data_IF_780355520958
#
_entry.id   IF_780355520958
#
_cell.length_a   1.000
_cell.length_b   1.000
_cell.length_c   1.000
_cell.angle_alpha   90.00
_cell.angle_beta   90.00
_cell.angle_gamma   90.00
#
_symmetry.space_group_name_H-M   'P 1'
#
loop_
_entity.id
_entity.type
_entity.pdbx_description
1 polymer ?
#
# COMPACT_ATOMS: atom_id res chain seq x y z
N UNK A 1 59.04 44.52 26.81
CA UNK A 1 57.26 45.04 26.92
C UNK A 1 56.63 43.56 26.88
N UNK A 2 56.19 43.24 27.70
CA UNK A 2 55.34 41.93 27.61
C UNK A 2 54.15 42.16 26.66
N UNK A 3 54.06 41.43 25.76
CA UNK A 3 52.28 40.65 25.65
C UNK A 3 52.50 39.15 25.61
N UNK A 4 50.85 38.42 26.12
CA UNK A 4 50.22 37.23 25.89
C UNK A 4 50.15 36.74 24.77
N UNK A 5 50.15 36.21 24.22
CA UNK A 5 49.14 35.15 23.78
C UNK A 5 48.77 33.54 24.26
N UNK A 6 47.77 33.86 24.50
CA UNK A 6 46.85 32.37 25.29
C UNK A 6 46.14 31.89 23.95
N UNK A 7 46.34 30.93 23.44
CA UNK A 7 46.13 29.71 22.37
C UNK A 7 44.85 28.86 23.27
N UNK A 8 43.89 28.97 23.17
CA UNK A 8 42.34 28.43 23.56
C UNK A 8 42.65 26.63 23.09
N UNK A 9 42.45 26.45 23.80
CA UNK A 9 41.77 24.77 23.50
C UNK A 9 40.40 24.98 23.29
N UNK A 10 40.03 24.35 22.56
CA UNK A 10 39.12 24.24 22.95
C UNK A 10 38.00 23.34 21.13
N UNK A 11 38.81 22.81 20.25
CA UNK A 11 38.15 22.08 19.65
C UNK A 11 39.05 20.83 19.44
N UNK A 12 38.45 19.80 19.61
CA UNK A 12 39.04 18.25 19.43
C UNK A 12 38.11 17.46 20.40
N UNK A 13 37.19 17.90 21.25
CA UNK A 13 36.79 16.67 22.58
C UNK A 13 35.38 16.16 21.69
N UNK A 14 34.54 16.91 20.46
CA UNK A 14 33.50 16.04 20.05
C UNK A 14 33.08 15.17 18.88
N UNK A 15 34.84 14.96 18.13
CA UNK A 15 35.15 14.31 17.00
C UNK A 15 35.07 12.32 17.44
N UNK A 16 35.67 12.02 18.95
CA UNK A 16 36.17 11.46 19.34
C UNK A 16 35.11 10.62 19.64
N UNK A 17 33.97 10.87 20.51
CA UNK A 17 33.07 10.15 21.09
C UNK A 17 32.08 9.31 20.02
N UNK A 18 31.76 10.15 18.73
CA UNK A 18 30.93 9.65 17.91
C UNK A 18 31.26 8.08 17.14
N UNK A 19 32.70 8.10 17.24
CA UNK A 19 33.76 7.33 16.78
C UNK A 19 34.18 6.26 17.11
N UNK A 20 34.37 6.25 18.72
CA UNK A 20 34.18 5.06 19.60
C UNK A 20 32.95 4.46 19.80
N UNK A 21 31.96 5.29 19.86
CA UNK A 21 30.49 5.06 19.66
C UNK A 21 30.03 3.93 18.69
N UNK A 22 30.20 4.44 17.82
CA UNK A 22 30.45 3.16 16.42
C UNK A 22 30.91 2.27 16.64
N UNK A 23 32.83 2.15 16.62
CA UNK A 23 33.48 0.93 17.39
C UNK A 23 32.59 0.02 17.79
N UNK A 24 32.29 0.63 19.42
CA UNK A 24 31.52 -0.22 20.47
C UNK A 24 30.33 -1.24 19.47
N UNK A 25 29.70 -0.18 18.90
CA UNK A 25 28.32 -1.20 18.12
C UNK A 25 28.80 -2.18 17.14
N UNK A 26 29.83 -2.24 16.77
CA UNK A 26 30.14 -3.19 16.11
C UNK A 26 31.07 -4.21 16.68
N UNK A 27 31.91 -4.05 17.89
CA UNK A 27 32.64 -5.36 18.36
C UNK A 27 31.10 -5.83 18.96
N UNK A 28 30.29 -5.42 19.55
CA UNK A 28 29.01 -6.00 20.52
C UNK A 28 28.01 -7.05 19.39
N UNK A 29 28.10 -6.42 18.22
CA UNK A 29 27.49 -6.90 16.95
C UNK A 29 28.40 -8.58 16.78
N UNK A 30 29.50 -8.47 17.48
CA UNK A 30 30.55 -9.72 16.60
C UNK A 30 30.67 -10.33 17.71
N UNK A 31 30.68 -10.24 19.42
CA UNK A 31 30.67 -11.11 20.20
C UNK A 31 29.70 -11.93 20.05
N UNK A 32 28.41 -11.62 19.38
CA UNK A 32 27.45 -12.44 19.99
C UNK A 32 27.33 -13.76 18.48
N UNK A 33 27.56 -13.76 17.99
CA UNK A 33 28.02 -14.60 16.47
C UNK A 33 29.07 -15.44 16.29
N UNK A 34 29.66 -15.30 17.51
CA UNK A 34 30.91 -16.09 18.13
C UNK A 34 30.64 -17.42 18.46
N UNK A 35 29.62 -17.38 18.81
CA UNK A 35 29.11 -19.19 19.66
C UNK A 35 28.63 -19.95 18.61
N UNK A 36 28.09 -19.41 17.93
CA UNK A 36 27.23 -20.66 16.41
C UNK A 36 28.23 -21.27 15.56
N UNK A 37 28.70 -22.11 15.75
CA UNK A 37 29.91 -23.01 15.17
C UNK A 37 29.11 -24.32 15.27
N UNK A 38 27.92 -24.41 14.78
CA UNK A 38 27.79 -25.89 14.24
C UNK A 38 26.48 -26.17 13.53
N UNK A 39 25.72 -25.11 13.76
CA UNK A 39 24.32 -25.79 12.95
C UNK A 39 23.17 -24.50 12.15
N UNK A 40 24.31 -23.75 11.47
CA UNK A 40 23.62 -22.86 10.52
C UNK A 40 22.63 -23.38 9.37
N UNK A 41 21.64 -22.56 9.01
CA UNK A 41 20.76 -23.19 7.72
C UNK A 41 19.92 -24.70 8.33
N UNK A 42 19.96 -25.21 9.28
CA UNK A 42 19.02 -26.31 9.77
C UNK A 42 18.06 -26.42 8.65
N UNK A 43 18.07 -27.95 8.01
CA UNK A 43 16.78 -28.25 7.22
C UNK A 43 17.43 -29.45 5.88
N UNK A 44 16.47 -30.54 6.04
CA UNK A 44 16.40 -31.24 5.11
C UNK A 44 16.77 -30.67 3.78
N UNK A 45 18.14 -31.31 2.76
CA UNK A 45 18.19 -30.22 1.80
C UNK A 45 17.89 -31.94 0.25
N UNK A 46 17.56 -30.82 -1.04
CA UNK A 46 17.02 -31.92 -1.99
C UNK A 46 18.25 -32.25 -2.47
N UNK A 47 19.90 -31.99 -2.46
CA UNK A 47 20.69 -32.90 -3.29
C UNK A 47 21.77 -32.90 -2.47
N UNK A 48 21.68 -33.40 -1.14
CA UNK A 48 22.51 -33.95 -0.28
C UNK A 48 22.11 -35.18 0.44
N UNK A 49 22.57 -36.39 0.07
CA UNK A 49 22.75 -37.51 0.87
C UNK A 49 23.96 -37.22 1.49
N UNK A 50 23.40 -38.00 2.76
CA UNK A 50 24.61 -38.08 3.85
C UNK A 50 24.99 -37.53 5.18
N UNK A 51 25.16 -35.86 4.66
CA UNK A 51 25.97 -34.79 5.80
C UNK A 51 24.93 -34.13 7.06
N UNK A 52 23.77 -33.91 6.22
CA UNK A 52 22.94 -32.90 6.87
C UNK A 52 21.52 -33.28 7.67
N UNK A 53 21.47 -34.52 8.00
CA UNK A 53 20.43 -35.23 8.43
C UNK A 53 20.49 -35.51 10.80
N UNK A 54 21.70 -35.38 10.71
CA UNK A 54 21.74 -35.75 12.24
C UNK A 54 21.74 -34.79 12.89
N UNK A 55 21.10 -33.45 12.47
CA UNK A 55 20.42 -32.36 13.31
C UNK A 55 19.66 -31.79 13.26
N UNK A 56 18.68 -32.18 11.61
CA UNK A 56 17.71 -31.41 11.24
C UNK A 56 16.66 -32.22 12.31
N UNK A 57 15.63 -30.87 13.02
CA UNK A 57 14.44 -30.92 13.81
C UNK A 57 12.74 -30.35 12.79
N UNK A 58 12.14 -31.12 12.59
CA UNK A 58 11.03 -31.28 12.30
C UNK A 58 10.47 -29.86 12.76
N UNK A 59 10.54 -29.91 13.89
CA UNK A 59 10.25 -28.63 14.84
C UNK A 59 11.07 -27.11 14.73
N UNK A 60 12.11 -27.46 14.62
CA UNK A 60 13.83 -26.79 14.75
C UNK A 60 13.42 -25.46 13.92
N UNK A 61 13.43 -23.96 14.56
CA UNK A 61 13.93 -22.82 13.55
C UNK A 61 14.82 -22.90 12.56
N UNK A 62 14.56 -22.66 11.27
CA UNK A 62 15.18 -21.64 10.21
C UNK A 62 15.75 -20.45 10.67
N UNK A 63 17.45 -20.67 10.76
CA UNK A 63 18.43 -19.57 10.98
C UNK A 63 19.28 -19.57 10.18
N UNK A 64 19.54 -18.78 9.05
CA UNK A 64 20.94 -19.25 7.68
C UNK A 64 21.57 -17.74 8.28
N UNK A 65 22.75 -17.59 8.07
CA UNK A 65 23.58 -16.64 8.10
C UNK A 65 24.57 -16.37 6.35
N UNK A 66 25.06 -15.53 6.51
CA UNK A 66 26.58 -15.26 5.20
C UNK A 66 27.10 -16.44 4.97
N UNK A 67 27.71 -17.24 5.72
CA UNK A 67 27.95 -18.55 5.56
C UNK A 67 27.49 -19.71 4.66
N UNK A 68 26.34 -19.32 4.27
CA UNK A 68 25.99 -20.34 3.42
C UNK A 68 25.13 -19.10 2.07
N UNK A 69 25.70 -19.88 0.69
CA UNK A 69 25.44 -19.31 0.02
C UNK A 69 23.79 -19.71 -0.88
N UNK A 70 23.96 -20.50 -1.27
CA UNK A 70 22.69 -20.82 -1.97
C UNK A 70 21.68 -22.37 -1.41
N UNK A 71 20.73 -22.40 -0.85
CA UNK A 71 19.81 -23.83 -0.63
C UNK A 71 19.02 -23.75 -0.74
N UNK A 72 18.00 -25.05 -1.07
CA UNK A 72 16.76 -25.42 -1.16
C UNK A 72 16.74 -26.46 -0.09
N UNK A 73 15.63 -26.06 1.16
CA UNK A 73 15.30 -26.70 2.32
C UNK A 73 13.69 -27.27 2.28
N UNK A 74 13.83 -28.79 2.62
CA UNK A 74 12.52 -29.45 2.10
C UNK A 74 12.43 -30.69 3.12
N UNK A 75 10.85 -30.70 2.99
CA UNK A 75 10.91 -31.42 4.02
C UNK A 75 9.47 -30.80 4.66
N UNK A 76 8.53 -31.77 6.01
CA UNK A 76 7.39 -30.92 6.01
C UNK A 76 7.88 -30.46 7.35
N UNK A 77 7.50 -29.40 7.84
CA UNK A 77 7.91 -28.16 9.03
C UNK A 77 6.15 -27.66 9.77
N UNK A 78 7.05 -27.91 11.24
CA UNK A 78 6.16 -27.18 11.81
C UNK A 78 6.37 -26.69 13.25
N UNK A 79 6.59 -25.17 12.84
CA UNK A 79 7.50 -24.30 13.70
C UNK A 79 6.71 -23.68 15.07
N UNK A 80 6.82 -24.01 16.55
CA UNK A 80 5.62 -23.62 17.51
C UNK A 80 6.84 -22.46 17.50
N UNK A 81 6.76 -21.00 17.60
CA UNK A 81 7.55 -19.65 17.96
C UNK A 81 7.88 -19.86 19.55
N UNK A 82 6.46 -20.09 20.44
CA UNK A 82 6.55 -20.22 21.87
C UNK A 82 7.48 -21.36 22.39
N UNK A 83 8.36 -22.09 21.68
CA UNK A 83 8.57 -23.56 22.52
C UNK A 83 9.82 -22.42 23.80
N UNK A 84 9.80 -22.66 24.30
CA UNK A 84 11.01 -21.74 25.51
C UNK A 84 12.24 -22.90 25.40
N UNK A 85 12.44 -23.82 24.65
CA UNK A 85 13.51 -24.92 24.56
C UNK A 85 13.99 -24.15 23.30
N UNK A 86 13.67 -23.39 22.28
CA UNK A 86 14.13 -23.22 21.01
C UNK A 86 14.53 -21.64 20.93
N UNK A 87 14.17 -20.95 22.72
CA UNK A 87 14.31 -19.28 22.65
C UNK A 87 13.65 -18.71 22.01
N UNK A 88 13.54 -17.25 22.21
CA UNK A 88 12.43 -16.14 22.25
C UNK A 88 12.70 -15.68 20.56
N UNK A 89 13.21 -16.48 19.36
CA UNK A 89 13.74 -15.98 18.16
C UNK A 89 12.80 -16.10 16.69
N UNK A 90 12.59 -15.58 15.92
CA UNK A 90 12.03 -15.81 14.51
C UNK A 90 11.92 -16.96 14.25
N UNK A 91 10.89 -17.19 13.58
CA UNK A 91 10.58 -18.91 12.81
C UNK A 91 11.93 -19.28 12.06
N UNK A 92 11.97 -18.54 10.78
CA UNK A 92 12.80 -18.26 9.97
C UNK A 92 13.71 -16.57 10.04
N UNK A 93 14.93 -17.02 10.19
CA UNK A 93 15.99 -15.76 9.73
C UNK A 93 16.65 -15.80 9.14
N UNK A 94 16.69 -15.09 8.06
CA UNK A 94 18.21 -14.97 6.90
C UNK A 94 18.76 -14.15 6.58
N UNK A 95 20.21 -14.02 6.95
CA UNK A 95 20.92 -12.93 7.19
C UNK A 95 21.94 -13.23 6.21
N UNK A 96 22.51 -11.78 5.74
CA UNK A 96 23.60 -11.71 5.04
C UNK A 96 23.34 -11.51 3.50
N UNK A 97 24.90 -10.85 2.61
CA UNK A 97 24.43 -10.84 0.94
C UNK A 97 24.66 -12.35 0.79
N UNK A 98 24.18 -12.44 -0.38
CA UNK A 98 24.25 -13.47 -1.41
C UNK A 98 23.74 -15.02 -0.39
N UNK A 99 23.17 -15.15 0.34
CA UNK A 99 22.31 -15.91 1.17
C UNK A 99 20.89 -16.30 0.39
N UNK A 100 20.89 -17.28 -0.40
CA UNK A 100 19.58 -17.61 -0.80
C UNK A 100 18.76 -18.70 -0.65
N UNK A 101 17.76 -18.90 0.18
CA UNK A 101 17.38 -19.67 0.84
C UNK A 101 15.90 -20.29 -0.29
N UNK A 102 15.47 -21.34 -0.31
CA UNK A 102 14.50 -21.65 -0.87
C UNK A 102 13.91 -22.52 -0.09
N UNK A 103 12.40 -22.15 0.52
CA UNK A 103 11.83 -23.30 1.36
C UNK A 103 10.94 -24.09 -0.01
N UNK A 104 10.88 -25.33 -0.08
CA UNK A 104 10.54 -26.05 -0.98
C UNK A 104 8.69 -26.64 -1.07
N UNK A 105 8.54 -27.38 -1.59
CA UNK A 105 6.69 -27.91 -2.14
C UNK A 105 6.09 -28.31 -1.15
N UNK A 106 7.26 -28.60 0.21
CA UNK A 106 6.96 -29.35 1.13
C UNK A 106 6.16 -28.46 2.44
N UNK A 107 4.94 -29.28 3.26
CA UNK A 107 4.15 -27.78 3.98
C UNK A 107 5.12 -27.28 4.92
N UNK A 108 5.01 -26.49 5.28
CA UNK A 108 5.68 -25.09 6.46
C UNK A 108 4.28 -24.80 7.25
N UNK A 109 4.27 -24.99 8.54
CA UNK A 109 3.60 -24.33 9.55
C UNK A 109 4.03 -23.32 10.46
N UNK A 110 3.74 -22.53 10.45
CA UNK A 110 4.31 -21.65 11.35
C UNK A 110 3.28 -20.94 12.69
N UNK A 111 3.17 -21.07 13.99
CA UNK A 111 2.30 -20.87 14.99
C UNK A 111 3.14 -20.03 16.16
N UNK A 112 2.69 -19.14 17.17
CA UNK A 112 2.84 -18.69 17.71
C UNK A 112 1.72 -19.12 18.94
N UNK A 113 1.99 -19.42 20.44
CA UNK A 113 0.79 -19.29 21.47
C UNK A 113 1.19 -18.53 22.39
N UNK A 114 2.33 -17.71 22.62
CA UNK A 114 2.67 -16.53 23.78
C UNK A 114 3.11 -15.18 23.06
N UNK A 115 2.92 -14.44 23.41
CA UNK A 115 3.10 -12.91 23.74
C UNK A 115 4.66 -12.48 22.95
N UNK A 116 4.95 -12.81 21.68
CA UNK A 116 6.41 -12.55 20.68
C UNK A 116 6.09 -11.09 20.10
N UNK A 117 6.60 -10.53 20.03
CA UNK A 117 6.53 -9.19 19.55
C UNK A 117 7.58 -9.06 18.10
N UNK A 118 8.05 -10.49 18.29
CA UNK A 118 9.07 -10.56 17.03
C UNK A 118 7.72 -11.17 15.77
N UNK A 119 8.39 -10.82 14.56
CA UNK A 119 8.16 -11.47 13.12
C UNK A 119 8.30 -13.21 12.79
N UNK A 120 7.79 -13.46 12.34
CA UNK A 120 7.97 -14.58 12.05
C UNK A 120 8.78 -15.33 11.36
N UNK A 121 9.01 -14.47 9.85
CA UNK A 121 9.96 -14.36 9.19
C UNK A 121 10.96 -12.94 9.01
N UNK A 122 12.57 -13.19 9.15
CA UNK A 122 12.75 -12.16 9.22
C UNK A 122 14.22 -12.47 8.33
N UNK A 123 13.72 -11.39 6.71
CA UNK A 123 15.02 -11.28 5.78
C UNK A 123 15.97 -9.86 5.97
N UNK A 124 17.19 -9.71 6.20
CA UNK A 124 17.72 -8.88 6.41
C UNK A 124 19.50 -8.69 5.83
N UNK A 125 19.81 -7.50 5.69
CA UNK A 125 21.51 -7.41 5.40
C UNK A 125 21.67 -8.04 4.04
N UNK A 126 20.77 -7.93 3.01
CA UNK A 126 20.38 -8.37 1.27
C UNK A 126 20.66 -9.76 0.90
N UNK A 127 20.22 -10.35 2.09
CA UNK A 127 19.68 -11.80 2.38
C UNK A 127 18.46 -12.06 1.31
N UNK A 128 18.13 -13.18 0.54
CA UNK A 128 16.70 -13.55 -0.03
C UNK A 128 16.72 -14.91 0.43
N UNK A 129 14.93 -15.17 0.64
CA UNK A 129 14.02 -16.15 0.70
C UNK A 129 12.94 -16.35 -0.27
N UNK A 130 12.66 -17.17 -0.94
CA UNK A 130 11.68 -18.07 -1.63
C UNK A 130 10.76 -19.12 -0.77
N UNK A 131 9.61 -18.76 -0.65
CA UNK A 131 8.78 -19.67 -0.13
C UNK A 131 7.65 -20.27 -1.16
N UNK A 132 7.38 -21.26 -1.30
CA UNK A 132 6.67 -22.08 -2.25
C UNK A 132 5.47 -21.95 -1.62
N UNK A 133 4.20 -22.85 -2.63
CA UNK A 133 3.03 -22.78 -2.45
C UNK A 133 2.69 -23.42 -0.90
N UNK A 134 3.09 -24.37 -0.25
CA UNK A 134 2.31 -24.56 1.49
C UNK A 134 3.30 -23.90 2.26
N UNK A 135 2.29 -23.20 2.28
CA UNK A 135 2.98 -22.37 3.51
C UNK A 135 1.83 -21.62 4.63
N UNK A 136 1.67 -22.26 5.80
CA UNK A 136 0.84 -21.33 6.74
C UNK A 136 1.29 -20.87 7.59
N UNK A 137 1.26 -19.31 8.15
CA UNK A 137 1.92 -18.71 9.22
C UNK A 137 0.32 -18.27 9.54
N UNK A 138 0.24 -18.75 11.09
CA UNK A 138 -1.04 -18.14 11.48
C UNK A 138 -1.11 -17.82 13.14
N UNK A 139 -1.59 -17.43 13.77
CA UNK A 139 -1.32 -17.02 14.63
C UNK A 139 0.12 -16.32 15.61
N UNK A 140 0.23 -15.33 14.63
CA UNK A 140 1.21 -14.43 14.75
C UNK A 140 1.05 -13.06 15.18
N UNK A 141 2.19 -12.47 15.73
CA UNK A 141 1.78 -10.60 16.02
C UNK A 141 2.15 -10.15 14.67
N UNK A 142 3.22 -10.75 13.88
CA UNK A 142 4.34 -10.05 13.25
C UNK A 142 4.31 -10.77 12.10
N UNK A 143 3.88 -11.02 10.81
CA UNK A 143 4.45 -12.05 9.94
C UNK A 143 5.25 -12.13 9.49
N UNK A 144 6.09 -11.20 9.01
CA UNK A 144 7.56 -10.66 7.51
C UNK A 144 8.11 -9.54 7.82
N UNK A 145 9.44 -9.81 8.42
CA UNK A 145 10.34 -8.57 8.01
C UNK A 145 10.89 -8.32 6.77
N UNK A 146 10.81 -7.31 5.76
CA UNK A 146 12.40 -7.18 5.53
C UNK A 146 13.19 -6.09 5.38
N UNK A 147 13.99 -6.52 5.95
CA UNK A 147 15.61 -4.90 6.63
C UNK A 147 16.25 -4.59 5.24
N UNK A 148 16.22 -3.70 4.97
CA UNK A 148 17.80 -3.39 4.42
C UNK A 148 17.79 -3.78 2.49
N UNK A 149 18.84 -2.75 1.54
CA UNK A 149 18.39 -2.72 0.12
C UNK A 149 19.37 -4.38 0.10
N UNK A 150 19.22 -5.10 -1.07
CA UNK A 150 19.10 -6.17 -1.30
C UNK A 150 18.38 -7.26 -0.53
N UNK A 151 17.60 -7.17 0.37
CA UNK A 151 16.85 -8.25 0.93
C UNK A 151 15.50 -8.24 0.39
N UNK A 152 15.12 -10.02 0.29
CA UNK A 152 14.04 -10.01 -0.65
C UNK A 152 13.32 -11.21 -0.36
N UNK A 153 11.89 -11.15 -0.26
CA UNK A 153 10.71 -12.26 0.35
C UNK A 153 10.17 -12.59 -1.15
N UNK A 154 9.95 -13.46 -1.39
CA UNK A 154 9.60 -14.16 -3.16
C UNK A 154 8.22 -15.15 -2.40
N UNK A 155 6.98 -15.09 -2.67
CA UNK A 155 6.25 -15.76 -1.78
C UNK A 155 4.88 -16.67 -3.14
N UNK A 156 5.07 -17.54 -3.21
CA UNK A 156 4.28 -18.28 -3.85
C UNK A 156 3.29 -18.75 -3.77
N UNK A 157 2.89 -18.48 -3.04
CA UNK A 157 1.40 -18.86 -2.18
C UNK A 157 1.26 -18.94 -0.70
N UNK A 158 0.10 -19.31 0.31
CA UNK A 158 0.19 -19.37 1.07
C UNK A 158 -0.87 -18.84 2.23
N UNK A 159 -1.08 -18.87 3.36
CA UNK A 159 -1.93 -18.39 4.32
C UNK A 159 -1.37 -17.46 5.11
N UNK A 160 -1.46 -16.39 5.73
CA UNK A 160 -0.85 -15.60 6.62
C UNK A 160 -1.96 -14.76 7.39
N UNK A 161 -1.85 -15.26 8.75
CA UNK A 161 -2.78 -14.48 9.65
C UNK A 161 -2.15 -14.13 11.28
N UNK A 162 -3.07 -12.53 11.71
CA UNK A 162 -2.42 -12.34 12.48
C UNK A 162 -2.92 -13.35 14.04
N UNK A 163 -2.93 -13.18 15.20
CA UNK A 163 -3.81 -13.67 16.08
C UNK A 163 -4.84 -12.65 16.25
N UNK A 164 -5.86 -13.30 16.78
CA UNK A 164 -7.55 -12.77 17.40
C UNK A 164 -6.77 -12.16 18.65
N UNK A 165 -7.70 -10.99 18.77
CA UNK A 165 -7.51 -10.72 20.12
C UNK A 165 -6.57 -10.47 20.51
N UNK A 166 -5.15 -9.19 20.27
CA UNK A 166 -4.09 -8.67 21.25
C UNK A 166 -5.27 -7.65 21.93
N UNK A 167 -4.63 -7.77 22.98
CA UNK A 167 -4.92 -6.38 23.81
C UNK A 167 -3.83 -5.43 23.06
N UNK A 168 -4.98 -4.28 22.34
CA UNK A 168 -3.80 -3.12 21.83
C UNK A 168 -2.80 -2.45 23.21
N UNK A 169 -1.33 -2.46 22.56
CA UNK A 169 -0.87 -1.63 23.25
C UNK A 169 -1.48 -0.20 22.87
N UNK A 170 -1.21 0.74 24.20
CA UNK A 170 -2.11 1.46 24.53
C UNK A 170 -2.17 2.95 22.91
N UNK A 171 -1.37 2.75 21.90
CA UNK A 171 -1.13 3.70 20.97
C UNK A 171 -1.03 3.12 19.42
N UNK A 172 -0.60 1.72 18.79
CA UNK A 172 -0.29 1.37 18.29
C UNK A 172 -0.93 -0.01 17.30
N UNK A 173 -1.17 0.47 16.11
CA UNK A 173 -1.70 -0.39 14.99
C UNK A 173 -1.00 -1.94 14.89
N UNK A 174 -1.61 -2.77 14.31
CA UNK A 174 -1.09 -4.00 14.05
C UNK A 174 -0.49 -3.87 12.38
N UNK A 175 0.45 -4.62 12.07
CA UNK A 175 1.17 -4.47 10.90
C UNK A 175 1.64 -5.67 10.50
N UNK A 176 1.54 -6.97 9.16
CA UNK A 176 1.72 -8.02 9.01
C UNK A 176 2.84 -8.11 8.67
N UNK A 177 3.00 -7.50 7.63
CA UNK A 177 4.52 -7.40 6.99
C UNK A 177 4.76 -6.03 6.86
N UNK A 178 6.39 -5.75 7.09
CA UNK A 178 7.11 -4.63 7.17
C UNK A 178 8.17 -4.36 5.94
N UNK A 179 8.08 -3.87 5.06
CA UNK A 179 8.73 -3.74 4.31
C UNK A 179 9.64 -1.68 4.66
N UNK A 180 11.13 -2.21 4.78
CA UNK A 180 12.24 -0.81 5.33
C UNK A 180 13.41 -1.06 4.65
N UNK A 181 13.98 0.33 4.62
CA UNK A 181 15.04 0.39 4.40
C UNK A 181 15.78 0.03 2.54
N UNK A 182 14.88 -0.08 2.03
CA UNK A 182 15.02 -0.63 0.74
C UNK A 182 15.13 -2.06 -0.09
N UNK A 183 14.20 -2.82 1.52
CA UNK A 183 13.35 -4.24 1.27
C UNK A 183 12.66 -4.42 -0.15
N UNK A 184 12.29 -5.44 0.39
CA UNK A 184 11.68 -5.84 -1.29
C UNK A 184 10.76 -7.22 -1.19
N UNK A 185 9.38 -7.36 -1.55
CA UNK A 185 8.19 -8.57 -0.84
C UNK A 185 7.54 -8.87 -2.40
N UNK A 186 7.99 -9.73 -3.12
CA UNK A 186 7.59 -10.21 -4.38
C UNK A 186 6.41 -11.65 -3.79
N UNK A 187 5.32 -11.02 -4.23
CA UNK A 187 3.77 -12.44 -4.74
C UNK A 187 3.75 -12.79 -6.08
N UNK A 188 4.31 -13.78 -6.29
CA UNK A 188 4.62 -14.51 -7.61
C UNK A 188 4.04 -16.04 -7.61
N UNK A 189 2.54 -16.12 -7.92
CA UNK A 189 1.52 -17.80 -8.29
C UNK A 189 2.18 -17.88 -9.53
N UNK A 190 3.67 -18.19 -9.93
CA UNK A 190 3.66 -18.95 -10.94
C UNK A 190 3.45 -20.15 -11.12
N UNK A 191 2.33 -20.72 -11.73
CA UNK A 191 1.61 -22.20 -12.20
C UNK A 191 0.55 -22.04 -12.34
N UNK A 192 -0.45 -22.68 -12.88
CA UNK A 192 -1.44 -23.83 -12.70
C UNK A 192 -1.89 -24.63 -12.28
N UNK A 193 -1.72 -24.54 -10.99
CA UNK A 193 -2.29 -25.16 -9.54
C UNK A 193 -2.83 -24.63 -8.60
N UNK A 194 -3.68 -25.86 -8.28
CA UNK A 194 -4.96 -25.89 -7.66
C UNK A 194 -4.91 -25.61 -5.92
N UNK A 195 -3.50 -24.95 -5.89
CA UNK A 195 -3.22 -24.49 -4.53
C UNK A 195 -3.74 -22.75 -4.19
N UNK A 196 -4.67 -22.55 -3.17
CA UNK A 196 -5.46 -22.02 -2.83
C UNK A 196 -4.80 -20.08 -3.06
N UNK A 197 -5.86 -19.14 -2.80
CA UNK A 197 -5.83 -17.63 -2.82
C UNK A 197 -4.33 -17.17 -2.03
N UNK A 198 -3.38 -16.58 -2.18
CA UNK A 198 -2.31 -15.64 -1.15
C UNK A 198 -3.37 -15.62 -0.39
N UNK A 199 -3.30 -15.21 1.14
CA UNK A 199 -4.88 -15.03 1.95
C UNK A 199 -3.44 -13.91 2.85
N UNK A 200 -4.10 -12.87 3.19
CA UNK A 200 -3.48 -12.26 4.48
C UNK A 200 -4.60 -12.02 5.31
N UNK A 201 -4.92 -12.45 6.88
CA UNK A 201 -6.10 -12.15 7.12
C UNK A 201 -5.18 -11.03 8.70
N UNK A 202 -6.02 -10.32 8.98
CA UNK A 202 -5.97 -9.32 10.07
C UNK A 202 -6.19 -10.46 11.53
N UNK A 203 -6.99 -11.34 11.44
CA UNK A 203 -7.74 -11.55 12.53
C UNK A 203 -8.95 -11.38 12.67
N UNK A 204 -9.51 -11.96 13.50
CA UNK A 204 -11.35 -11.52 14.00
C UNK A 204 -11.01 -10.63 15.36
N UNK A 205 -12.14 -9.83 15.50
CA UNK A 205 -12.52 -8.89 16.74
C UNK A 205 -11.16 -7.57 16.73
N UNK A 206 -10.54 -7.49 15.69
CA UNK A 206 -9.76 -6.22 15.60
C UNK A 206 -10.56 -5.34 16.51
N UNK A 207 -10.35 -4.39 17.31
CA UNK A 207 -10.69 -3.03 17.67
C UNK A 207 -9.89 -1.61 17.09
N UNK A 208 -8.71 -2.18 16.47
CA UNK A 208 -7.84 -1.47 16.31
C UNK A 208 -7.41 -1.37 14.74
N UNK A 209 -6.32 -0.51 14.22
CA UNK A 209 -5.91 -0.58 12.73
C UNK A 209 -5.22 -1.78 12.64
N UNK A 210 -5.93 -2.53 11.69
CA UNK A 210 -4.63 -3.52 10.97
C UNK A 210 -3.93 -2.84 9.91
N UNK A 211 -2.56 -3.11 9.59
CA UNK A 211 -1.99 -3.33 8.23
C UNK A 211 -1.72 -4.34 7.69
N UNK A 212 -2.10 -4.66 6.70
CA UNK A 212 -1.23 -5.46 5.81
C UNK A 212 0.34 -5.55 5.51
N UNK A 213 0.25 -4.68 4.80
CA UNK A 213 1.68 -4.46 4.19
C UNK A 213 2.07 -2.96 4.60
N UNK A 214 2.93 -3.00 5.38
CA UNK A 214 3.86 -1.18 5.82
C UNK A 214 5.00 -1.05 4.84
N UNK A 215 4.97 -0.31 4.12
CA UNK A 215 6.33 -0.14 3.61
C UNK A 215 7.26 1.09 4.42
N UNK A 216 7.96 1.30 5.02
CA UNK A 216 8.87 2.63 5.49
C UNK A 216 9.77 3.03 6.05
N UNK A 217 10.26 4.05 6.44
CA UNK A 217 11.78 4.38 6.90
C UNK A 217 12.21 5.35 5.34
N UNK A 218 13.39 4.79 4.90
CA UNK A 218 13.97 5.29 3.57
C UNK A 218 13.16 4.75 2.25
N UNK A 219 11.85 3.46 2.34
CA UNK A 219 11.06 3.16 1.39
C UNK A 219 11.38 1.61 1.24
N UNK A 220 10.86 1.18 0.20
CA UNK A 220 10.82 -0.67 -0.12
C UNK A 220 10.00 0.17 -1.82
N UNK A 221 9.93 -1.93 -2.22
CA UNK A 221 9.33 -2.64 -3.03
C UNK A 221 8.40 -3.43 -2.56
N UNK A 222 7.22 -3.37 -3.12
CA UNK A 222 6.11 -4.39 -3.29
C UNK A 222 5.46 -5.18 -4.03
N UNK A 223 5.79 -6.31 -5.17
CA UNK A 223 5.82 -6.69 -6.24
C UNK A 223 4.64 -7.72 -6.47
N UNK A 224 3.12 -7.51 -6.73
CA UNK A 224 2.46 -8.12 -6.97
C UNK A 224 2.29 -9.12 -8.70
N UNK A 225 2.98 -9.95 -9.04
CA UNK A 225 3.06 -10.43 -10.01
C UNK A 225 1.83 -11.02 -10.94
N UNK A 226 1.42 -10.17 -12.38
CA UNK A 226 0.68 -10.85 -12.92
C UNK A 226 0.56 -12.41 -13.01
N UNK A 227 -0.82 -12.72 -12.86
CA UNK A 227 -1.28 -14.09 -12.50
C UNK A 227 -1.50 -14.59 -11.21
N UNK A 228 -1.26 -13.15 -10.09
CA UNK A 228 -1.51 -12.99 -8.59
C UNK A 228 -2.60 -12.95 -8.34
N UNK A 229 -3.26 -13.36 -7.18
CA UNK A 229 -4.21 -12.69 -6.53
C UNK A 229 -3.93 -12.48 -5.30
N UNK A 230 -3.69 -11.57 -4.60
CA UNK A 230 -3.50 -10.95 -3.15
C UNK A 230 -4.46 -10.49 -2.46
N UNK A 231 -5.49 -11.30 -1.33
CA UNK A 231 -6.84 -11.85 -0.90
C UNK A 231 -6.36 -10.66 0.51
N UNK A 232 -6.47 -9.44 0.94
CA UNK A 232 -7.04 -9.23 2.57
C UNK A 232 -8.17 -9.36 2.98
N UNK A 233 -8.07 -10.00 4.38
CA UNK A 233 -9.48 -9.90 4.77
C UNK A 233 -9.05 -9.19 6.20
N UNK A 234 -10.00 -8.75 7.54
CA UNK A 234 -10.02 -7.98 7.94
C UNK A 234 -8.53 -6.88 8.99
N UNK A 235 -8.59 -6.83 7.45
CA UNK A 235 -7.59 -5.42 7.20
C UNK A 235 -8.21 -3.89 6.80
N UNK A 236 -7.42 -3.38 8.06
CA UNK A 236 -8.12 -1.66 7.72
C UNK A 236 -7.37 -1.09 6.26
N UNK A 237 -6.29 -1.51 6.31
CA UNK A 237 -5.26 -0.83 5.74
C UNK A 237 -4.57 -1.82 4.99
N UNK A 238 -4.67 -1.96 3.59
CA UNK A 238 -3.81 -2.94 2.82
C UNK A 238 -2.66 -2.94 2.43
N UNK A 239 -2.05 -1.82 2.07
CA UNK A 239 -0.69 -1.69 2.02
C UNK A 239 -0.68 0.29 2.38
N UNK A 240 0.37 0.79 3.29
CA UNK A 240 0.25 1.51 3.99
C UNK A 240 1.94 1.97 3.60
N UNK A 241 1.87 3.47 3.44
CA UNK A 241 3.22 4.05 2.82
C UNK A 241 3.88 5.22 3.55
N UNK A 242 4.66 4.78 4.65
CA UNK A 242 4.70 5.82 5.81
C UNK A 242 6.24 6.31 5.09
N UNK A 243 7.09 6.14 3.66
CA UNK A 243 8.45 6.22 3.50
C UNK A 243 8.93 7.93 3.57
N UNK A 244 9.87 8.10 4.01
CA UNK A 244 10.39 9.70 3.82
C UNK A 244 11.04 9.82 2.31
N UNK A 245 11.31 8.63 1.29
CA UNK A 245 11.68 8.48 0.15
C UNK A 245 11.16 7.72 -0.56
N UNK A 246 11.77 7.42 -1.87
CA UNK A 246 11.03 6.32 -2.81
C UNK A 246 10.23 5.20 -2.27
N UNK A 247 8.87 5.12 -3.13
CA UNK A 247 8.03 3.73 -2.54
C UNK A 247 7.62 3.28 -3.65
N UNK A 248 7.74 1.77 -4.13
CA UNK A 248 6.57 1.09 -5.20
C UNK A 248 5.69 -0.15 -4.68
N UNK A 249 4.86 0.11 -5.61
CA UNK A 249 3.99 -0.59 -5.56
C UNK A 249 3.29 -1.41 -7.40
N UNK A 250 3.69 -2.52 -7.44
CA UNK A 250 3.73 -2.92 -8.79
C UNK A 250 3.53 -4.14 -9.14
N UNK A 251 3.40 -4.63 -10.45
CA UNK A 251 3.48 -5.94 -11.00
C UNK A 251 2.18 -6.63 -11.48
N UNK A 252 1.32 -6.06 -11.75
CA UNK A 252 0.41 -6.81 -13.02
C UNK A 252 -0.99 -7.86 -12.23
N UNK A 253 -0.94 -7.71 -10.63
CA UNK A 253 -1.47 -8.65 -10.09
C UNK A 253 -2.69 -8.05 -9.96
N UNK A 254 -3.64 -8.64 -9.19
CA UNK A 254 -5.11 -8.13 -8.55
C UNK A 254 -5.02 -8.40 -6.43
N UNK A 255 -5.56 -7.20 -6.37
CA UNK A 255 -5.93 -7.11 -4.72
C UNK A 255 -7.13 -7.24 -4.52
N UNK A 256 -7.32 -8.00 -3.31
CA UNK A 256 -8.73 -8.26 -3.63
C UNK A 256 -8.68 -7.48 -1.69
N UNK A 257 -9.72 -6.69 -1.52
CA UNK A 257 -9.65 -6.25 0.08
C UNK A 257 -11.15 -6.52 0.65
N UNK A 258 -11.44 -7.25 1.00
CA UNK A 258 -12.58 -7.69 2.20
C UNK A 258 -12.51 -6.80 3.39
N UNK A 259 -13.63 -6.04 3.69
CA UNK A 259 -13.64 -4.49 4.71
C UNK A 259 -13.83 -5.02 5.99
N UNK A 260 -13.20 -4.55 6.74
CA UNK A 260 -13.23 -4.53 8.37
C UNK A 260 -14.69 -3.35 8.52
N UNK A 261 -15.26 -4.33 9.59
CA UNK A 261 -16.23 -3.57 9.91
C UNK A 261 -16.56 -2.06 10.11
N UNK A 262 -15.55 -1.50 10.20
CA UNK A 262 -15.09 0.00 9.94
C UNK A 262 -14.89 0.84 8.50
N UNK A 263 -14.86 -0.21 7.73
CA UNK A 263 -14.22 0.40 6.41
C UNK A 263 -12.75 -0.16 6.26
N UNK A 264 -12.10 -0.18 5.22
CA UNK A 264 -11.05 -0.37 4.41
C UNK A 264 -9.94 0.79 3.34
N UNK A 265 -8.75 0.83 3.61
CA UNK A 265 -8.34 1.54 2.20
C UNK A 265 -7.53 0.52 2.03
N UNK A 266 -7.40 0.44 0.22
CA UNK A 266 -6.46 -0.37 0.09
C UNK A 266 -4.76 0.11 0.09
N UNK A 267 -4.54 1.34 -0.88
CA UNK A 267 -3.49 2.00 -0.27
C UNK A 267 -3.53 3.79 0.18
N UNK A 268 -2.67 3.55 1.00
CA UNK A 268 -2.93 4.42 2.13
C UNK A 268 -1.16 5.13 2.07
N UNK A 269 -1.40 6.50 2.19
CA UNK A 269 -0.30 7.15 1.90
C UNK A 269 0.11 8.43 3.12
N UNK A 270 1.29 8.00 3.83
CA UNK A 270 1.21 8.81 5.17
C UNK A 270 2.49 9.84 5.24
N UNK A 271 3.68 9.06 4.22
CA UNK A 271 4.76 9.33 4.33
C UNK A 271 4.73 10.53 3.69
N UNK A 272 6.26 11.69 4.24
CA UNK A 272 6.16 12.61 3.60
C UNK A 272 6.84 12.21 1.90
N UNK A 273 7.46 11.38 1.59
CA UNK A 273 8.01 10.99 0.08
C UNK A 273 7.25 10.75 -0.94
N UNK A 274 7.63 9.67 -1.81
CA UNK A 274 7.15 9.74 -3.20
C UNK A 274 6.81 8.24 -3.24
N UNK A 275 5.37 7.88 -3.68
CA UNK A 275 5.12 6.55 -4.24
C UNK A 275 4.30 6.48 -5.29
N UNK A 276 5.00 5.07 -5.97
CA UNK A 276 4.49 4.90 -7.46
C UNK A 276 3.49 3.87 -7.20
N UNK A 277 2.44 3.71 -7.55
CA UNK A 277 2.02 2.20 -7.60
C UNK A 277 1.07 1.82 -9.65
N UNK A 278 1.61 0.86 -9.84
CA UNK A 278 1.67 0.77 -11.35
C UNK A 278 1.23 -0.19 -11.39
N UNK A 279 0.59 -0.63 -12.75
CA UNK A 279 -0.36 -1.77 -13.13
C UNK A 279 -0.60 -2.80 -11.94
N UNK A 280 -1.89 -2.41 -11.56
CA UNK A 280 -2.48 -3.31 -10.63
C UNK A 280 -3.79 -3.29 -10.77
N UNK A 281 -4.62 -3.98 -10.74
CA UNK A 281 -6.03 -4.60 -10.46
C UNK A 281 -6.79 -4.29 -8.95
N UNK A 282 -7.25 -3.50 -8.66
CA UNK A 282 -7.58 -3.45 -7.38
C UNK A 282 -9.44 -3.56 -6.85
N UNK A 283 -9.75 -4.36 -6.11
CA UNK A 283 -11.16 -5.08 -6.12
C UNK A 283 -11.11 -4.93 -4.72
N UNK A 284 -12.70 -3.78 -4.41
CA UNK A 284 -13.39 -4.08 -3.22
C UNK A 284 -14.23 -5.17 -3.21
N UNK A 285 -14.65 -5.42 -1.78
CA UNK A 285 -15.73 -6.48 -2.05
C UNK A 285 -17.07 -6.10 -1.42
N UNK A 286 -18.09 -6.43 -2.31
CA UNK A 286 -19.28 -6.52 -1.93
C UNK A 286 -19.74 -6.08 -0.62
N UNK A 287 -20.96 -4.98 -0.30
CA UNK A 287 -21.12 -4.69 0.87
C UNK A 287 -19.89 -4.30 1.93
N UNK A 288 -18.99 -4.00 1.66
CA UNK A 288 -18.02 -3.24 2.60
C UNK A 288 -17.76 -1.78 2.18
N UNK A 289 -17.10 -0.97 2.81
CA UNK A 289 -16.50 0.66 2.34
C UNK A 289 -15.73 0.30 2.23
N UNK A 290 -14.67 0.57 1.21
CA UNK A 290 -13.81 0.03 0.86
C UNK A 290 -13.67 1.34 -0.28
N UNK A 291 -11.81 2.47 0.29
CA UNK A 291 -11.21 3.56 -0.55
C UNK A 291 -10.35 2.76 -1.17
N UNK A 292 -10.20 2.74 -2.17
CA UNK A 292 -9.32 2.52 -3.36
C UNK A 292 -7.85 2.96 -2.90
N UNK A 293 -7.46 4.16 -2.66
CA UNK A 293 -6.38 5.15 -2.22
C UNK A 293 -6.82 6.35 -1.34
N UNK A 294 -6.03 6.48 -0.13
CA UNK A 294 -6.13 7.54 0.81
C UNK A 294 -4.26 8.40 0.69
N UNK A 295 -4.42 9.56 0.51
CA UNK A 295 -3.02 10.40 0.53
C UNK A 295 -3.75 11.16 1.66
N UNK A 296 -2.62 11.41 2.73
CA UNK A 296 -2.85 12.20 3.62
C UNK A 296 -1.28 12.82 3.70
N UNK A 297 -0.36 12.70 3.26
CA UNK A 297 0.86 13.84 3.20
C UNK A 297 1.83 12.98 2.27
N UNK A 298 2.84 13.36 1.38
CA UNK A 298 3.45 12.65 0.19
C UNK A 298 3.18 13.37 -0.96
N UNK A 299 3.44 12.94 -2.24
CA UNK A 299 3.14 12.30 -3.69
C UNK A 299 3.04 10.91 -4.11
N UNK A 300 1.49 10.20 -4.02
CA UNK A 300 1.35 9.05 -4.63
C UNK A 300 1.13 9.26 -6.09
N UNK A 301 1.74 8.47 -7.14
CA UNK A 301 1.75 8.39 -8.48
C UNK A 301 1.02 7.22 -8.52
N UNK A 302 -0.34 7.04 -9.73
CA UNK A 302 -1.26 5.89 -9.92
C UNK A 302 -1.02 5.92 -11.82
N UNK A 303 -0.36 4.78 -11.82
CA UNK A 303 -0.30 4.50 -13.53
C UNK A 303 -0.82 3.08 -14.20
N UNK A 304 -1.85 3.06 -15.17
CA UNK A 304 -2.32 2.15 -15.18
C UNK A 304 -3.14 0.67 -14.13
N UNK A 305 -3.64 2.14 -13.31
CA UNK A 305 -4.27 1.02 -12.05
C UNK A 305 -5.64 0.98 -12.52
N UNK A 306 -6.32 -0.24 -12.24
CA UNK A 306 -8.05 -0.37 -12.25
C UNK A 306 -8.36 -0.56 -10.63
N UNK A 307 -9.26 0.40 -10.15
CA UNK A 307 -10.18 0.34 -9.09
C UNK A 307 -11.22 -0.18 -9.05
N UNK A 308 -11.82 -0.74 -8.45
CA UNK A 308 -13.45 -1.65 -9.08
C UNK A 308 -13.73 -2.03 -7.54
N UNK A 309 -15.11 -2.07 -8.12
CA UNK A 309 -16.47 -1.82 -6.42
C UNK A 309 -16.21 -1.23 -5.38
N UNK A 310 -15.38 0.08 -5.38
CA UNK A 310 -14.92 0.75 -4.18
C UNK A 310 -16.75 1.69 -3.91
N UNK A 311 -16.51 2.11 -2.99
CA UNK A 311 -16.91 3.16 -2.13
C UNK A 311 -16.68 4.36 -2.69
N UNK A 312 -15.34 4.64 -2.16
CA UNK A 312 -14.61 6.08 -2.63
C UNK A 312 -13.11 5.57 -3.56
N UNK A 313 -13.30 5.90 -4.40
CA UNK A 313 -12.21 5.84 -5.43
C UNK A 313 -10.67 6.42 -5.16
N UNK A 314 -10.53 7.59 -4.83
CA UNK A 314 -9.67 8.17 -4.45
C UNK A 314 -9.77 9.23 -3.28
N UNK A 315 -9.35 9.31 -2.24
CA UNK A 315 -9.06 10.83 -1.45
C UNK A 315 -8.12 11.15 -1.06
N UNK A 316 -7.65 12.78 -0.97
CA UNK A 316 -6.41 13.29 -0.88
C UNK A 316 -7.29 15.01 0.24
N UNK A 317 -6.56 14.34 1.32
CA UNK A 317 -6.52 15.12 2.19
C UNK A 317 -5.16 15.63 3.15
N UNK A 318 -5.07 16.65 3.84
CA UNK A 318 -3.55 17.20 4.60
C UNK A 318 -3.14 17.89 3.51
N UNK A 319 -1.53 17.69 3.22
CA UNK A 319 -0.43 18.24 2.74
C UNK A 319 0.17 17.14 1.40
N UNK A 320 -1.16 16.16 1.20
CA UNK A 320 -1.06 14.76 0.78
C UNK A 320 -1.59 15.42 -0.96
N UNK A 321 -0.55 15.01 -2.23
CA UNK A 321 -0.68 15.09 -3.43
C UNK A 321 -1.16 13.94 -4.07
N UNK A 322 -2.16 13.55 -5.08
CA UNK A 322 -2.11 12.57 -5.60
C UNK A 322 -2.15 12.83 -7.23
N UNK A 323 -1.69 11.95 -8.32
CA UNK A 323 -1.43 11.49 -9.46
C UNK A 323 -1.88 10.95 -10.40
N UNK A 324 -2.98 10.46 -10.92
CA UNK A 324 -3.48 9.46 -11.64
C UNK A 324 -3.21 9.94 -13.07
N UNK A 325 -2.35 8.73 -13.77
CA UNK A 325 -1.83 9.22 -14.99
C UNK A 325 -2.45 8.57 -16.38
N UNK A 326 -3.31 7.12 -15.76
CA UNK A 326 -4.15 6.51 -16.87
C UNK A 326 -4.66 5.30 -15.42
N UNK A 327 -5.77 5.01 -16.11
CA UNK A 327 -6.26 4.08 -15.25
C UNK A 327 -7.83 4.33 -15.54
N UNK A 328 -8.71 3.15 -14.64
CA UNK A 328 -10.07 3.19 -14.34
C UNK A 328 -10.39 3.64 -12.80
N UNK A 329 -11.75 4.19 -12.10
CA UNK A 329 -11.98 3.80 -11.51
C UNK A 329 -13.69 3.87 -11.10
N UNK A 330 -13.68 2.63 -11.00
CA UNK A 330 -15.29 2.38 -11.18
C UNK A 330 -15.66 2.07 -9.39
N UNK A 331 -17.09 2.70 -9.50
CA UNK A 331 -17.58 2.69 -7.96
C UNK A 331 -18.62 1.28 -7.91
N UNK A 332 -18.61 0.67 -6.60
CA UNK A 332 -20.03 -0.57 -6.29
C UNK A 332 -21.22 0.38 -6.43
N UNK A 333 -22.56 -0.22 -6.33
CA UNK A 333 -23.90 0.07 -5.99
C UNK A 333 -24.27 0.96 -4.78
N UNK A 334 -24.08 2.53 -5.20
CA UNK A 334 -24.37 3.39 -4.45
C UNK A 334 -23.16 3.75 -3.78
N UNK A 335 -22.38 3.66 -4.48
CA UNK A 335 -20.70 4.61 -3.86
C UNK A 335 -21.16 5.92 -4.03
N UNK A 336 -20.50 6.82 -3.28
CA UNK A 336 -20.35 7.94 -3.02
C UNK A 336 -19.14 8.80 -3.94
N UNK A 337 -18.51 8.49 -4.08
CA UNK A 337 -17.46 9.50 -4.63
C UNK A 337 -16.16 8.98 -5.35
N UNK A 338 -15.92 9.56 -6.69
CA UNK A 338 -14.91 8.91 -7.63
C UNK A 338 -13.32 9.14 -6.79
N UNK A 339 -12.98 10.25 -7.09
CA UNK A 339 -12.01 11.08 -6.77
C UNK A 339 -12.26 12.36 -5.79
N UNK A 340 -11.96 12.43 -4.33
CA UNK A 340 -11.60 13.92 -3.70
C UNK A 340 -11.00 14.50 -3.19
N UNK A 341 -10.75 15.72 -3.97
CA UNK A 341 -9.23 16.88 -3.65
C UNK A 341 -9.91 17.59 -2.44
N UNK A 342 -9.50 16.91 -1.30
CA UNK A 342 -10.08 17.54 -0.39
C UNK A 342 -8.34 18.29 0.51
N UNK A 343 -6.99 17.77 0.19
CA UNK A 343 -6.03 18.14 0.55
C UNK A 343 -5.52 19.23 -0.10
N UNK A 344 -4.04 19.12 -0.80
CA UNK A 344 -3.41 20.18 -1.46
C UNK A 344 -3.66 20.02 -3.37
N UNK A 345 -3.73 18.87 -3.88
CA UNK A 345 -3.51 18.84 -5.24
C UNK A 345 -3.78 17.33 -5.54
N UNK A 346 -4.81 17.33 -6.39
CA UNK A 346 -5.31 16.28 -7.78
C UNK A 346 -4.93 16.26 -9.00
N UNK A 347 -4.09 15.37 -9.69
CA UNK A 347 -4.18 15.56 -10.86
C UNK A 347 -4.57 14.72 -11.79
N UNK A 348 -5.77 14.49 -12.16
CA UNK A 348 -5.95 13.26 -13.13
C UNK A 348 -6.06 13.13 -15.05
N UNK A 349 -5.26 12.52 -15.63
CA UNK A 349 -4.69 11.99 -17.09
C UNK A 349 -5.40 11.02 -17.59
N UNK A 350 -6.00 11.34 -18.53
CA UNK A 350 -6.95 10.04 -19.25
C UNK A 350 -7.41 8.99 -18.55
N UNK A 351 -8.39 9.30 -17.24
CA UNK A 351 -9.14 8.34 -16.36
C UNK A 351 -10.19 8.68 -16.55
N UNK A 352 -10.60 6.94 -16.63
CA UNK A 352 -12.26 6.67 -16.65
C UNK A 352 -12.79 6.49 -15.17
N UNK A 353 -13.70 7.35 -14.90
CA UNK A 353 -14.60 7.42 -13.56
C UNK A 353 -16.20 7.17 -13.99
N UNK A 354 -16.33 5.83 -13.12
CA UNK A 354 -17.64 5.53 -13.11
C UNK A 354 -18.82 5.26 -11.97
N UNK A 355 -19.58 4.95 -12.21
CA UNK A 355 -20.63 4.13 -11.39
C UNK A 355 -21.11 4.87 -9.61
N UNK A 356 -20.55 6.38 -9.52
CA UNK A 356 -20.70 7.29 -8.46
C UNK A 356 -21.59 8.40 -8.54
N UNK A 357 -22.18 8.66 -7.77
CA UNK A 357 -22.97 9.51 -7.15
C UNK A 357 -22.34 11.12 -7.47
N UNK A 358 -21.24 11.32 -6.77
CA UNK A 358 -20.00 12.36 -7.32
C UNK A 358 -18.97 11.76 -7.47
N UNK A 359 -18.57 12.17 -9.31
CA UNK A 359 -17.18 11.48 -9.80
C UNK A 359 -16.54 11.89 -9.64
N UNK A 360 -16.33 13.32 -9.06
CA UNK A 360 -14.76 14.45 -8.79
C UNK A 360 -15.37 15.83 -7.80
N UNK A 361 -14.70 15.97 -6.83
CA UNK A 361 -14.83 16.67 -5.88
C UNK A 361 -13.70 17.79 -5.72
N UNK A 362 -13.99 18.85 -5.58
CA UNK A 362 -12.89 19.17 -5.10
C UNK A 362 -13.64 19.81 -3.95
N UNK A 363 -12.83 19.96 -2.62
CA UNK A 363 -13.37 20.56 -1.10
C UNK A 363 -12.53 22.12 -0.72
N UNK A 364 -11.77 21.56 -0.68
CA UNK A 364 -10.12 22.47 -0.39
C UNK A 364 -9.53 22.67 -1.71
N UNK A 365 -8.63 22.12 -2.31
CA UNK A 365 -7.23 21.28 -2.85
C UNK A 365 -7.90 22.13 -4.27
N UNK A 366 -6.67 22.27 -5.17
CA UNK A 366 -6.75 22.39 -6.51
C UNK A 366 -6.62 20.59 -7.50
N UNK A 367 -8.27 20.67 -8.10
CA UNK A 367 -8.31 19.65 -8.94
C UNK A 367 -7.93 20.30 -10.65
N UNK A 368 -6.85 19.23 -11.01
CA UNK A 368 -6.52 19.28 -12.46
C UNK A 368 -7.12 17.96 -13.21
N UNK A 369 -7.91 18.00 -14.20
CA UNK A 369 -8.22 16.90 -15.00
C UNK A 369 -7.96 17.08 -16.47
N UNK A 370 -6.97 16.38 -17.51
CA UNK A 370 -6.34 17.04 -18.43
C UNK A 370 -6.73 15.35 -19.59
N UNK A 371 -6.05 15.57 -20.38
CA UNK A 371 -6.31 14.43 -21.12
C UNK A 371 -7.55 14.08 -22.24
N UNK A 372 -8.24 12.87 -22.17
CA UNK A 372 -9.38 12.18 -22.73
C UNK A 372 -10.09 11.72 -21.49
N UNK A 373 -9.86 12.36 -20.06
CA UNK A 373 -10.52 11.82 -19.21
C UNK A 373 -12.24 11.32 -19.22
N UNK A 374 -12.56 10.78 -18.59
CA UNK A 374 -14.08 10.79 -18.56
C UNK A 374 -14.82 10.33 -17.41
N UNK A 375 -16.03 11.28 -16.90
CA UNK A 375 -16.52 10.75 -15.48
C UNK A 375 -18.20 10.86 -16.15
N UNK A 376 -18.57 9.32 -15.28
CA UNK A 376 -19.67 8.83 -15.79
C UNK A 376 -20.15 8.66 -14.86
N UNK A 377 -21.48 9.65 -13.59
CA UNK A 377 -22.69 9.82 -12.83
C UNK A 377 -23.93 8.77 -12.77
N UNK A 378 -23.80 8.51 -11.60
CA UNK A 378 -25.21 7.97 -11.74
C UNK A 378 -26.46 9.09 -11.92
N UNK A 379 -27.33 8.22 -11.97
CA UNK A 379 -28.70 9.52 -12.11
C UNK A 379 -28.89 9.94 -10.98
N UNK A 380 -29.11 11.26 -10.90
CA UNK A 380 -29.17 12.50 -9.61
C UNK A 380 -27.78 12.61 -8.92
N UNK A 381 -26.88 11.86 -9.13
CA UNK A 381 -25.52 12.03 -9.59
C UNK A 381 -24.89 14.06 -10.08
N UNK A 382 -23.37 14.04 -9.49
CA UNK A 382 -23.12 15.15 -9.95
C UNK A 382 -21.33 14.72 -10.46
N UNK A 383 -21.12 15.60 -11.82
CA UNK A 383 -19.58 14.75 -12.37
C UNK A 383 -18.91 15.95 -11.58
N UNK A 384 -18.82 16.74 -11.98
CA UNK A 384 -17.65 17.61 -11.13
C UNK A 384 -18.34 18.30 -10.25
N UNK A 385 -18.25 17.83 -8.82
CA UNK A 385 -19.05 18.79 -7.56
C UNK A 385 -17.12 20.07 -6.96
N UNK A 386 -17.41 21.30 -7.29
CA UNK A 386 -16.84 21.98 -6.89
C UNK A 386 -17.62 22.99 -5.48
N UNK A 387 -17.48 22.62 -4.59
CA UNK A 387 -17.99 23.28 -3.24
C UNK A 387 -16.79 23.84 -2.51
N UNK A 388 -15.71 24.06 -2.87
CA UNK A 388 -14.51 25.04 -2.30
C UNK A 388 -13.28 24.38 -3.20
N UNK A 389 -12.44 25.14 -3.40
CA UNK A 389 -10.89 25.15 -3.94
C UNK A 389 -10.90 25.65 -5.36
N UNK A 390 -10.76 25.19 -6.05
CA UNK A 390 -10.35 25.06 -7.62
C UNK A 390 -10.39 23.99 -8.30
N UNK A 391 -10.72 24.33 -9.84
CA UNK A 391 -10.88 22.72 -10.83
C UNK A 391 -10.45 23.54 -11.95
N UNK A 392 -10.04 22.56 -13.05
CA UNK A 392 -9.32 22.88 -14.04
C UNK A 392 -9.33 21.77 -14.97
N UNK A 393 -10.55 21.61 -15.97
CA UNK A 393 -10.47 20.72 -16.55
C UNK A 393 -9.97 20.90 -18.26
N UNK A 394 -9.56 20.07 -18.80
CA UNK A 394 -9.01 20.71 -20.28
C UNK A 394 -8.58 19.54 -20.85
N UNK A 395 -10.35 19.28 -22.15
CA UNK A 395 -10.37 17.78 -22.27
C UNK A 395 -11.18 17.26 -21.97
N UNK A 396 -11.68 16.47 -22.61
CA UNK A 396 -12.71 14.78 -21.98
C UNK A 396 -14.14 15.12 -21.97
N UNK A 397 -15.00 14.26 -21.34
CA UNK A 397 -16.27 14.05 -21.03
C UNK A 397 -16.75 14.11 -19.73
N UNK A 398 -17.73 14.51 -19.05
CA UNK A 398 -18.93 14.22 -18.52
C UNK A 398 -19.87 14.06 -18.04
N UNK A 399 -20.59 12.93 -18.38
CA UNK A 399 -21.78 12.41 -19.15
C UNK A 399 -22.82 11.68 -17.83
N UNK A 400 -24.04 12.38 -17.62
CA UNK A 400 -24.90 11.36 -16.44
C UNK A 400 -25.64 10.03 -17.27
N UNK A 401 -26.16 9.12 -16.52
CA UNK A 401 -26.75 8.02 -16.79
C UNK A 401 -27.98 8.09 -17.00
N UNK A 402 -28.91 9.14 -16.83
CA UNK A 402 -30.39 9.48 -16.85
C UNK A 402 -30.86 10.17 -18.17
N UNK A 403 -30.21 10.42 -18.89
CA UNK A 403 -30.45 10.85 -20.04
C UNK A 403 -32.06 11.63 -20.30
N UNK A 404 -32.87 12.02 -20.85
CA UNK A 404 -33.82 12.98 -20.95
C UNK A 404 -35.13 13.08 -19.50
N UNK A 405 -34.53 12.15 -18.92
CA UNK A 405 -35.73 12.25 -17.76
C UNK A 405 -34.25 12.51 -16.24
N UNK A 406 -32.98 12.50 -16.31
CA UNK A 406 -32.04 13.02 -15.63
C UNK A 406 -32.62 13.91 -14.53
N UNK A 407 -32.04 13.48 -13.58
CA UNK A 407 -31.58 14.21 -12.43
C UNK A 407 -30.29 14.84 -11.68
N UNK A 408 -29.24 14.50 -12.48
CA UNK A 408 -27.82 14.78 -12.88
C UNK A 408 -27.51 16.02 -12.95
N UNK A 409 -26.35 16.57 -12.39
CA UNK A 409 -25.37 17.57 -12.65
C UNK A 409 -24.51 16.98 -13.56
N UNK A 410 -23.85 17.79 -14.44
CA UNK A 410 -22.45 17.94 -15.12
C UNK A 410 -21.57 18.63 -13.85
N UNK A 411 -21.18 20.20 -14.09
CA UNK A 411 -20.73 20.26 -13.24
C UNK A 411 -21.55 21.74 -12.22
N UNK A 412 -20.90 21.04 -10.79
CA UNK A 412 -21.50 21.98 -9.66
C UNK A 412 -19.92 22.98 -9.38
N UNK A 413 -20.25 24.32 -9.72
CA UNK A 413 -19.29 25.60 -9.41
C UNK A 413 -19.85 26.21 -8.15
N UNK A 414 -19.84 25.92 -7.12
CA UNK A 414 -19.76 26.94 -5.79
C UNK A 414 -18.46 27.26 -4.75
N UNK A 415 -17.39 26.51 -5.54
CA UNK A 415 -15.85 26.91 -4.91
C UNK A 415 -15.64 28.38 -5.57
N UNK A 416 -13.92 28.53 -5.80
CA UNK A 416 -13.21 29.45 -6.04
C UNK A 416 -13.17 30.00 -7.85
N UNK A 417 -12.81 29.28 -8.19
CA UNK A 417 -12.55 29.13 -9.90
C UNK A 417 -12.76 27.36 -10.23
N UNK A 418 -13.39 27.39 -11.29
CA UNK A 418 -13.91 26.56 -12.59
C UNK A 418 -13.24 27.20 -13.68
N UNK A 419 -12.76 26.06 -14.18
CA UNK A 419 -12.33 26.20 -15.66
C UNK A 419 -12.51 24.97 -16.70
N UNK A 420 -13.48 25.42 -17.62
CA UNK A 420 -13.69 24.21 -18.78
C UNK A 420 -13.56 24.40 -20.10
N UNK A 421 -12.40 23.60 -20.26
CA UNK A 421 -11.69 23.78 -21.67
C UNK A 421 -11.57 23.01 -22.71
N UNK A 422 -12.54 22.78 -23.89
CA UNK A 422 -12.65 21.55 -24.39
C UNK A 422 -12.99 20.76 -23.95
N UNK A 423 -14.29 20.72 -22.78
CA UNK A 423 -14.98 19.49 -22.36
C UNK A 423 -16.45 19.49 -22.60
N UNK A 424 -16.62 17.98 -22.86
CA UNK A 424 -18.39 17.88 -23.53
C UNK A 424 -19.01 17.51 -21.74
N UNK A 425 -19.67 18.11 -22.11
CA UNK A 425 -21.38 17.60 -21.17
C UNK A 425 -22.35 17.20 -21.41
N UNK A 426 -22.70 15.95 -20.95
CA UNK A 426 -24.18 15.32 -21.89
C UNK A 426 -24.79 14.12 -20.69
N UNK A 427 -26.27 13.89 -21.24
CA UNK A 427 -26.69 13.11 -20.19
C UNK A 427 -27.45 13.91 -18.69
N UNK A 428 -26.89 14.98 -18.38
CA UNK A 428 -27.66 15.67 -17.57
C UNK A 428 -29.19 16.42 -17.68
N UNK A 429 -29.23 16.82 -16.06
CA UNK A 429 -30.53 18.03 -16.66
C UNK A 429 -29.83 19.72 -16.44
N UNK A 430 -29.31 19.49 -15.63
CA UNK A 430 -27.99 20.49 -15.70
C UNK A 430 -26.83 20.63 -15.45
N UNK A 431 -26.42 20.99 -17.66
CA UNK A 431 -25.02 20.49 -17.41
C UNK A 431 -24.22 21.40 -16.56
N UNK A 432 -24.12 22.90 -16.30
CA UNK A 432 -23.00 23.21 -15.46
C UNK A 432 -24.19 24.87 -14.58
N UNK A 433 -24.00 24.27 -13.28
CA UNK A 433 -24.55 25.22 -12.25
C UNK A 433 -23.35 25.92 -11.46
N UNK A 434 -24.13 27.03 -11.03
CA UNK A 434 -22.94 28.23 -10.50
C UNK A 434 -23.84 29.06 -9.61
N UNK A 435 -23.17 28.97 -8.68
CA UNK A 435 -24.06 29.59 -7.39
C UNK A 435 -22.80 30.46 -6.65
N UNK A 436 -21.59 30.49 -6.84
CA UNK A 436 -20.76 30.90 -6.46
C UNK A 436 -19.06 31.07 -7.14
N UNK A 437 -18.17 31.94 -6.83
CA UNK A 437 -16.74 31.83 -7.67
C UNK A 437 -17.12 32.33 -9.06
N UNK A 438 -15.93 31.87 -10.01
CA UNK A 438 -15.58 32.49 -11.47
C UNK A 438 -15.75 31.12 -11.70
N UNK A 439 -16.55 31.08 -13.01
CA UNK A 439 -16.95 30.13 -14.23
C UNK A 439 -16.26 30.64 -15.19
N UNK A 440 -15.23 29.71 -15.89
CA UNK A 440 -14.70 30.40 -17.21
C UNK A 440 -14.88 28.75 -17.81
N UNK A 441 -15.72 29.01 -19.04
CA UNK A 441 -16.21 27.72 -20.12
C UNK A 441 -15.04 28.37 -21.55
N UNK A 442 -14.10 27.91 -21.79
CA UNK A 442 -13.19 28.02 -23.10
C UNK A 442 -13.11 27.05 -23.99
N UNK A 443 -12.09 27.35 -25.22
CA UNK A 443 -12.10 26.42 -26.32
C UNK A 443 -13.34 25.96 -27.27
N UNK A 444 -13.78 24.71 -27.13
CA UNK A 444 -15.06 23.47 -27.67
C UNK A 444 -15.67 23.27 -26.78
N UNK A 445 -15.82 23.87 -26.13
CA UNK A 445 -16.89 22.48 -24.99
C UNK A 445 -18.56 22.58 -25.12
N UNK A 446 -18.44 21.74 -25.06
CA UNK A 446 -20.32 21.73 -25.75
C UNK A 446 -20.73 21.06 -24.23
N UNK A 447 -22.21 21.53 -23.90
CA UNK A 447 -22.66 21.34 -23.28
C UNK A 447 -24.30 21.28 -23.72
N UNK A 448 -24.77 19.99 -23.46
CA UNK A 448 -25.78 19.07 -24.24
C UNK A 448 -26.78 18.49 -23.10
N UNK A 449 -27.86 19.32 -23.11
CA UNK A 449 -28.88 18.78 -21.98
C UNK A 449 -30.30 18.58 -22.80
N UNK A 450 -31.00 17.87 -22.29
CA UNK A 450 -32.29 17.35 -22.77
C UNK A 450 -33.52 17.54 -21.53
N UNK A 451 -34.77 17.75 -21.90
CA UNK A 451 -35.59 17.85 -20.83
C UNK A 451 -36.60 18.89 -20.85
N UNK A 452 -37.54 19.09 -19.86
CA UNK A 452 -38.70 20.12 -19.97
C UNK A 452 -37.96 21.10 -19.07
N UNK A 453 -37.27 20.44 -18.17
CA UNK A 453 -36.24 21.11 -17.03
C UNK A 453 -34.92 21.34 -16.87
N UNK A 454 -34.38 21.31 -17.93
CA UNK A 454 -32.84 21.08 -18.26
C UNK A 454 -32.09 22.34 -18.58
N UNK A 455 -31.29 22.99 -17.85
CA UNK A 455 -30.68 23.95 -18.08
C UNK A 455 -28.75 23.71 -18.39
N UNK A 456 -28.73 24.52 -19.81
CA UNK A 456 -26.87 24.26 -20.36
C UNK A 456 -26.20 24.63 -18.73
N UNK A 457 -26.64 26.29 -18.52
CA UNK A 457 -26.01 26.76 -18.01
C UNK A 457 -26.99 27.46 -17.11
N UNK A 458 -26.60 27.00 -15.47
CA UNK A 458 -27.45 28.22 -14.58
C UNK A 458 -26.85 28.86 -13.76
N UNK A 459 -26.71 30.59 -13.36
CA UNK A 459 -26.12 31.53 -12.80
C UNK A 459 -26.84 31.41 -11.92
N UNK A 460 -26.94 31.73 -10.71
CA UNK A 460 -27.28 32.06 -9.37
C UNK A 460 -26.11 32.79 -8.32
N UNK A 461 -27.02 33.67 -7.23
CA UNK A 461 -26.28 33.75 -6.20
C UNK A 461 -25.47 34.97 -6.21
N UNK A 462 -24.13 35.16 -5.62
CA UNK A 462 -22.55 35.72 -5.56
C UNK A 462 -22.02 35.34 -7.39
N UNK A 463 -22.28 34.31 -8.20
CA UNK A 463 -21.26 33.97 -9.11
C UNK A 463 -21.13 35.08 -10.13
N UNK A 464 -19.88 35.10 -10.92
CA UNK A 464 -19.16 35.25 -11.99
C UNK A 464 -18.22 34.75 -13.06
#
# INVERSE_FOLDING_TARGET
MVMRRVLKHHVCLCVLSTAIVAGLALITSQKVYAQLKTENCMGLVQDSQVLARHHDKREGKIVCDSGIKTRTLTGVRTIDMSDPNEGDDEAIKIIGPNTDITIGDDPLTVTDSKSSDKSAIRVEQGARLTLKEKVSITNVKKVMEVDGSGSVITVNGGTFGLKNAIEAGKDGGRVMIEVKKGGKVVFDKRGQSNGGDLTISGGEGAMTTVTGIEVSETGGEVEVRKGTTLDFTGVTEAIKIKSSAEATVSGGGTINVTGSGGGSTVVKMEGSGKADVMNLTINGSRGATVTGAEVSSGTLMMNMVKLMQVTTGAKVTGSGTLKVLEGTITGKDGADTGVSAGGEKVTLNTVEISQFMTGVEATKGQLVINGTSTITVTDGGTGLNITGGSATMMGGEITGTGGARSRSTGVYAGGEKVTLNTVNVSGVQTGVEVTNGKLVINGTSTITVEGMYAYGVKVSGSAS
#
